data_IF_441449876078
#
_entry.id   IF_441449876078
#
_cell.length_a   1.000
_cell.length_b   1.000
_cell.length_c   1.000
_cell.angle_alpha   90.00
_cell.angle_beta   90.00
_cell.angle_gamma   90.00
#
_symmetry.space_group_name_H-M   'P 1'
#
loop_
_entity.id
_entity.type
_entity.pdbx_description
1 polymer ?
#
# COMPACT_ATOMS: atom_id res chain seq x y z
N UNK A 1 22.81 -60.76 -20.31
CA UNK A 1 23.78 -59.82 -19.07
C UNK A 1 23.13 -58.56 -18.40
N UNK A 2 22.77 -58.56 -17.38
CA UNK A 2 22.53 -57.69 -16.16
C UNK A 2 21.39 -56.84 -15.80
N UNK A 3 20.45 -57.13 -15.27
CA UNK A 3 19.62 -56.21 -15.25
C UNK A 3 19.64 -55.67 -14.14
N UNK A 4 19.06 -54.12 -13.70
CA UNK A 4 19.24 -52.80 -12.97
C UNK A 4 17.72 -53.06 -12.55
N UNK A 5 17.73 -53.49 -11.43
CA UNK A 5 16.42 -53.02 -10.51
C UNK A 5 16.41 -51.77 -9.87
N UNK A 6 16.17 -50.72 -9.81
CA UNK A 6 16.17 -49.94 -9.43
C UNK A 6 14.51 -49.73 -8.74
N UNK A 7 14.88 -50.63 -6.81
CA UNK A 7 14.20 -49.53 -5.97
C UNK A 7 14.09 -48.84 -5.73
N UNK A 8 12.82 -47.94 -6.10
CA UNK A 8 12.89 -46.56 -4.98
C UNK A 8 12.29 -46.97 -3.67
N UNK A 9 13.55 -47.00 -2.92
CA UNK A 9 13.03 -46.59 -0.95
C UNK A 9 11.53 -45.32 -0.90
N UNK A 10 10.59 -46.26 -0.17
CA UNK A 10 9.93 -45.92 0.58
C UNK A 10 10.90 -45.15 1.80
N UNK A 11 10.49 -43.94 1.75
CA UNK A 11 10.92 -43.47 3.00
C UNK A 11 9.85 -42.69 3.99
N UNK A 12 9.62 -43.72 5.09
CA UNK A 12 8.91 -44.04 6.12
C UNK A 12 10.14 -42.63 7.13
N UNK A 13 8.95 -41.47 7.23
CA UNK A 13 9.74 -40.75 8.21
C UNK A 13 8.13 -41.09 9.34
N UNK A 14 9.14 -41.39 10.63
CA UNK A 14 8.73 -41.92 11.73
C UNK A 14 9.56 -40.85 13.31
N UNK A 15 8.72 -40.45 13.71
CA UNK A 15 9.23 -39.85 15.25
C UNK A 15 9.53 -38.38 15.47
N UNK A 16 8.72 -37.17 16.21
CA UNK A 16 9.33 -36.49 17.16
C UNK A 16 8.47 -35.31 16.85
N UNK A 17 7.10 -35.01 17.58
CA UNK A 17 6.79 -33.84 17.61
C UNK A 17 6.59 -32.30 16.86
N UNK A 18 5.85 -31.79 16.45
CA UNK A 18 4.38 -31.77 16.07
C UNK A 18 3.66 -32.19 15.12
N UNK A 19 3.45 -33.27 14.42
CA UNK A 19 2.54 -34.09 13.39
C UNK A 19 0.97 -33.86 13.38
N UNK A 20 0.56 -32.83 12.81
CA UNK A 20 -1.27 -32.50 13.07
C UNK A 20 -1.44 -32.21 11.27
N UNK A 21 -0.92 -31.84 10.45
CA UNK A 21 -1.59 -30.62 9.47
C UNK A 21 -1.35 -31.89 8.34
N UNK A 22 0.27 -32.59 7.78
CA UNK A 22 0.46 -32.99 6.69
C UNK A 22 0.04 -34.85 6.48
N UNK A 23 0.23 -34.71 7.84
CA UNK A 23 -0.06 -36.61 8.24
C UNK A 23 -1.03 -37.47 7.31
N UNK A 24 -2.05 -36.50 7.07
CA UNK A 24 -2.95 -37.26 6.00
C UNK A 24 -2.86 -36.89 4.70
N UNK A 25 -2.12 -36.20 4.24
CA UNK A 25 -1.90 -35.85 2.71
C UNK A 25 -1.42 -37.37 1.86
N UNK A 26 -2.10 -38.25 1.71
CA UNK A 26 -1.94 -38.96 0.61
C UNK A 26 -2.51 -39.01 -1.19
N UNK A 27 -1.05 -38.75 -1.53
CA UNK A 27 -1.28 -38.82 -2.80
C UNK A 27 -1.65 -40.50 -3.37
N UNK A 28 -2.09 -40.44 -4.40
CA UNK A 28 -2.43 -42.08 -5.36
C UNK A 28 -0.91 -42.41 -5.34
N UNK A 29 -0.92 -43.80 -4.61
CA UNK A 29 0.97 -44.61 -4.66
C UNK A 29 1.09 -44.85 -6.15
N UNK A 30 2.23 -44.83 -6.73
CA UNK A 30 2.68 -45.00 -8.16
C UNK A 30 2.67 -46.90 -8.08
N UNK A 31 1.87 -47.03 -8.75
CA UNK A 31 1.54 -48.65 -9.46
C UNK A 31 2.59 -49.31 -10.22
N UNK A 32 3.54 -50.61 -10.08
CA UNK A 32 4.21 -50.83 -10.86
C UNK A 32 3.82 -51.38 -12.33
N UNK A 33 2.76 -51.06 -12.46
CA UNK A 33 2.08 -51.87 -14.10
C UNK A 33 2.05 -50.04 -14.90
N UNK A 34 2.01 -49.16 -14.31
CA UNK A 34 1.76 -47.61 -15.04
C UNK A 34 2.82 -47.42 -15.32
N UNK A 35 2.74 -46.52 -16.95
CA UNK A 35 3.89 -46.27 -17.90
C UNK A 35 3.70 -44.87 -17.73
N UNK A 36 5.35 -44.57 -17.69
CA UNK A 36 5.68 -42.53 -17.78
C UNK A 36 5.63 -42.49 -19.28
N UNK A 37 5.36 -40.93 -19.93
CA UNK A 37 5.88 -40.28 -20.99
C UNK A 37 6.42 -38.95 -20.87
N UNK A 38 7.63 -38.38 -20.53
CA UNK A 38 8.01 -36.82 -20.98
C UNK A 38 7.05 -36.12 -21.71
N UNK A 39 6.68 -35.81 -21.39
CA UNK A 39 5.53 -34.33 -22.56
C UNK A 39 6.25 -33.14 -22.93
N UNK A 40 7.33 -32.73 -21.87
CA UNK A 40 7.71 -31.05 -21.96
C UNK A 40 9.01 -31.36 -21.50
N UNK A 41 10.35 -31.12 -22.25
CA UNK A 41 11.86 -30.68 -21.41
C UNK A 41 12.40 -29.26 -21.77
N UNK A 42 13.50 -29.11 -20.58
CA UNK A 42 14.18 -28.49 -20.54
C UNK A 42 14.92 -28.42 -21.77
N UNK A 43 15.83 -27.35 -22.38
CA UNK A 43 16.79 -26.76 -23.48
C UNK A 43 18.00 -27.96 -23.28
N UNK A 44 18.57 -28.10 -22.03
CA UNK A 44 18.98 -29.23 -21.98
C UNK A 44 18.81 -30.94 -22.07
N UNK A 45 17.64 -30.99 -22.58
CA UNK A 45 16.56 -32.29 -22.46
C UNK A 45 16.62 -32.66 -21.21
N UNK A 46 16.75 -32.31 -19.98
CA UNK A 46 16.38 -32.54 -18.68
C UNK A 46 14.51 -32.47 -18.58
N UNK A 47 13.87 -33.43 -18.52
CA UNK A 47 12.35 -33.49 -18.30
C UNK A 47 11.80 -32.62 -17.47
N UNK A 48 10.85 -31.69 -17.79
CA UNK A 48 10.20 -30.57 -17.66
C UNK A 48 9.04 -31.20 -17.12
N UNK A 49 8.14 -31.98 -17.53
CA UNK A 49 6.98 -32.53 -17.49
C UNK A 49 6.45 -33.77 -17.77
N UNK A 50 6.67 -34.80 -16.75
CA UNK A 50 5.82 -36.30 -16.94
C UNK A 50 4.61 -36.79 -16.69
N UNK A 51 4.05 -37.56 -17.34
CA UNK A 51 2.71 -38.02 -17.01
C UNK A 51 2.59 -39.66 -17.17
N UNK A 52 2.03 -39.79 -15.37
CA UNK A 52 2.05 -41.58 -15.38
C UNK A 52 0.73 -41.84 -15.54
N UNK A 53 0.10 -43.15 -16.13
CA UNK A 53 -0.63 -43.42 -16.75
C UNK A 53 -0.91 -45.17 -16.55
N UNK A 54 -1.74 -45.15 -16.40
CA UNK A 54 -2.79 -46.76 -16.03
C UNK A 54 -3.17 -47.51 -17.37
N UNK A 55 -2.60 -48.74 -17.50
CA UNK A 55 -3.43 -49.49 -18.51
C UNK A 55 -4.74 -49.87 -18.53
N UNK A 56 -5.33 -49.71 -19.40
CA UNK A 56 -7.46 -49.74 -19.36
C UNK A 56 -7.38 -50.53 -21.00
N UNK A 57 -8.87 -51.13 -20.97
CA UNK A 57 -8.97 -52.48 -21.55
C UNK A 57 -9.63 -51.50 -23.42
N UNK A 58 -9.44 -50.06 -22.80
CA UNK A 58 -8.90 -49.08 -24.23
C UNK A 58 -8.28 -48.27 -24.62
N UNK A 59 -6.66 -48.70 -23.68
CA UNK A 59 -5.38 -47.91 -24.01
C UNK A 59 -5.26 -47.65 -22.78
N UNK A 60 -4.82 -46.56 -22.10
CA UNK A 60 -3.97 -46.19 -21.98
C UNK A 60 -4.62 -44.36 -21.17
N UNK A 61 -4.83 -44.76 -19.63
CA UNK A 61 -5.47 -43.73 -19.13
C UNK A 61 -4.98 -42.41 -18.21
N UNK A 62 -4.72 -41.30 -18.22
CA UNK A 62 -3.78 -40.42 -17.12
C UNK A 62 -3.94 -40.19 -15.89
N UNK A 63 -3.07 -40.73 -14.84
CA UNK A 63 -3.34 -40.54 -13.54
C UNK A 63 -2.65 -39.80 -12.23
N UNK A 64 -1.59 -39.67 -13.19
CA UNK A 64 -0.63 -38.71 -12.23
C UNK A 64 -0.17 -37.81 -12.88
N UNK A 65 0.51 -36.36 -12.88
CA UNK A 65 1.47 -35.37 -13.40
C UNK A 65 2.57 -35.25 -12.28
N UNK A 66 3.55 -35.38 -13.05
CA UNK A 66 4.87 -34.27 -12.23
C UNK A 66 5.58 -33.36 -13.10
N UNK A 67 6.04 -32.65 -12.44
CA UNK A 67 6.67 -31.48 -12.87
C UNK A 67 8.04 -31.12 -12.30
N UNK A 68 9.41 -30.72 -12.98
CA UNK A 68 10.49 -30.70 -12.27
C UNK A 68 11.21 -29.20 -12.24
N UNK A 69 11.78 -28.64 -11.86
CA UNK A 69 13.14 -28.16 -11.75
C UNK A 69 13.88 -28.38 -12.72
N UNK A 70 14.53 -27.91 -13.14
CA UNK A 70 15.85 -27.74 -14.35
C UNK A 70 16.83 -28.80 -13.73
N UNK A 71 17.76 -28.59 -12.22
CA UNK A 71 17.93 -29.62 -11.56
C UNK A 71 17.80 -30.48 -11.50
N UNK A 72 16.35 -30.86 -11.76
CA UNK A 72 16.10 -32.38 -11.69
C UNK A 72 15.15 -32.44 -10.39
N UNK A 73 14.83 -31.96 -9.38
CA UNK A 73 14.29 -31.52 -7.93
C UNK A 73 12.68 -31.77 -8.65
N UNK A 74 11.85 -32.33 -7.90
CA UNK A 74 9.98 -32.13 -8.29
C UNK A 74 10.07 -30.72 -7.66
N UNK A 75 8.99 -30.49 -8.70
CA UNK A 75 8.34 -28.97 -8.54
C UNK A 75 6.90 -29.08 -8.30
N UNK A 76 6.15 -29.73 -9.00
CA UNK A 76 4.76 -30.24 -8.52
C UNK A 76 4.25 -31.81 -8.60
N UNK A 77 3.55 -32.54 -8.01
CA UNK A 77 2.85 -33.45 -7.80
C UNK A 77 1.78 -33.53 -7.67
N UNK A 78 0.71 -34.39 -8.94
CA UNK A 78 -0.73 -34.00 -8.37
C UNK A 78 -1.52 -35.33 -8.84
N UNK A 79 -2.53 -35.92 -8.71
CA UNK A 79 -3.67 -36.76 -9.33
C UNK A 79 -4.14 -36.42 -10.75
N UNK A 80 -4.37 -37.24 -11.38
CA UNK A 80 -5.07 -36.65 -13.07
C UNK A 80 -6.72 -37.33 -13.11
N UNK A 81 -6.76 -36.92 -13.26
CA UNK A 81 -8.40 -37.87 -13.98
C UNK A 81 -9.28 -37.38 -15.70
N UNK A 82 -10.20 -37.77 -15.82
CA UNK A 82 -10.50 -37.77 -17.06
C UNK A 82 -11.87 -36.60 -16.67
N UNK A 83 -12.20 -35.92 -17.69
CA UNK A 83 -13.64 -34.81 -17.29
C UNK A 83 -14.08 -34.94 -18.96
N UNK A 84 -15.51 -34.73 -19.12
CA UNK A 84 -15.96 -34.29 -20.52
C UNK A 84 -15.91 -32.57 -20.40
N UNK A 85 -16.11 -32.45 -21.55
CA UNK A 85 -16.11 -30.80 -22.01
C UNK A 85 -16.92 -30.02 -21.08
N UNK A 86 -18.51 -30.41 -20.98
CA UNK A 86 -19.12 -29.63 -20.38
C UNK A 86 -18.99 -29.86 -19.19
N UNK A 87 -18.08 -30.51 -18.14
CA UNK A 87 -17.66 -29.91 -16.78
C UNK A 87 -17.10 -28.80 -16.92
N UNK A 88 -17.26 -28.14 -15.46
CA UNK A 88 -16.50 -26.85 -14.88
C UNK A 88 -14.74 -26.85 -14.92
N UNK A 89 -14.30 -28.17 -14.49
CA UNK A 89 -12.78 -28.36 -15.01
C UNK A 89 -12.33 -27.95 -16.38
N UNK A 90 -13.28 -28.50 -17.46
CA UNK A 90 -12.49 -27.70 -19.21
C UNK A 90 -12.11 -26.74 -19.40
N UNK A 91 -13.27 -25.94 -18.40
CA UNK A 91 -13.55 -23.98 -18.87
C UNK A 91 -11.66 -23.77 -17.97
N UNK A 92 -11.45 -24.01 -16.87
CA UNK A 92 -10.43 -23.72 -16.46
C UNK A 92 -9.11 -24.25 -16.76
N UNK A 93 -8.92 -25.80 -17.38
CA UNK A 93 -7.92 -26.18 -17.41
C UNK A 93 -7.65 -26.48 -19.51
N UNK A 94 -8.57 -26.00 -20.06
CA UNK A 94 -9.04 -25.90 -21.62
C UNK A 94 -8.25 -27.41 -22.18
N UNK A 95 -8.43 -28.49 -20.91
CA UNK A 95 -8.38 -30.00 -21.44
C UNK A 95 -9.34 -30.77 -20.90
N UNK A 96 -9.20 -32.04 -20.99
CA UNK A 96 -10.36 -32.92 -20.61
C UNK A 96 -9.10 -33.47 -19.45
N UNK A 97 -8.49 -33.70 -19.35
CA UNK A 97 -7.23 -34.41 -18.57
C UNK A 97 -6.86 -33.08 -17.18
N UNK A 98 -7.44 -33.08 -16.23
CA UNK A 98 -7.46 -32.13 -14.88
C UNK A 98 -6.66 -33.08 -13.80
N UNK A 99 -6.68 -32.07 -12.54
CA UNK A 99 -6.16 -32.30 -11.60
C UNK A 99 -7.68 -32.84 -10.66
N UNK A 100 -7.37 -33.83 -9.93
CA UNK A 100 -8.69 -34.39 -8.81
C UNK A 100 -8.06 -35.03 -8.18
N UNK A 101 -7.90 -34.21 -6.64
CA UNK A 101 -7.25 -35.41 -5.88
C UNK A 101 -6.10 -34.40 -4.75
N UNK A 102 -5.03 -34.61 -4.22
CA UNK A 102 -4.45 -34.06 -3.73
C UNK A 102 -2.93 -33.17 -4.84
N UNK A 103 -2.67 -32.36 -4.65
CA UNK A 103 -1.74 -31.45 -5.51
C UNK A 103 -0.63 -30.70 -4.51
N UNK A 104 0.56 -31.49 -4.67
CA UNK A 104 1.70 -30.65 -4.27
C UNK A 104 2.62 -29.99 -4.68
N UNK A 105 2.80 -28.59 -4.28
CA UNK A 105 3.97 -27.91 -4.90
C UNK A 105 5.08 -28.05 -4.03
N UNK A 106 6.58 -27.90 -4.26
CA UNK A 106 7.50 -28.16 -4.17
C UNK A 106 8.49 -26.80 -3.89
N UNK A 107 9.72 -26.46 -3.17
CA UNK A 107 10.70 -25.61 -2.96
C UNK A 107 12.04 -26.83 -4.19
N UNK A 108 12.53 -25.61 -4.17
CA UNK A 108 14.27 -26.57 -5.29
C UNK A 108 14.28 -27.75 -3.91
N UNK A 109 14.68 -27.04 -2.92
CA UNK A 109 15.02 -28.16 -1.44
C UNK A 109 14.26 -28.83 -1.08
N UNK A 110 13.42 -29.11 -1.91
CA UNK A 110 11.77 -30.09 -1.87
C UNK A 110 11.05 -30.28 -0.49
N UNK A 111 11.06 -29.27 -0.11
CA UNK A 111 10.43 -29.10 1.17
C UNK A 111 8.56 -28.45 0.50
N UNK A 112 7.94 -29.12 1.02
CA UNK A 112 6.19 -28.82 0.79
C UNK A 112 6.11 -27.31 0.40
N UNK A 113 5.93 -26.62 -0.48
CA UNK A 113 5.41 -25.15 0.00
C UNK A 113 3.78 -25.00 -0.25
N UNK A 114 3.53 -26.03 -0.61
CA UNK A 114 1.86 -25.71 -1.27
C UNK A 114 0.72 -27.29 -1.07
N UNK A 115 -0.61 -27.36 -0.34
CA UNK A 115 -1.33 -28.59 -0.50
C UNK A 115 -2.39 -27.87 -0.49
N UNK A 116 -2.48 -28.46 -2.06
CA UNK A 116 -4.09 -28.92 -2.53
C UNK A 116 -4.60 -29.56 -2.64
N UNK A 117 -6.28 -29.10 -2.96
CA UNK A 117 -6.87 -30.31 -3.52
C UNK A 117 -7.65 -29.88 -4.03
N UNK A 118 -7.82 -31.05 -5.66
CA UNK A 118 -8.92 -30.54 -6.54
C UNK A 118 -10.30 -31.83 -6.78
N UNK A 119 -11.38 -31.48 -7.25
CA UNK A 119 -12.63 -32.35 -7.43
C UNK A 119 -12.47 -31.71 -9.25
N UNK A 120 -12.46 -33.06 -10.21
CA UNK A 120 -12.53 -32.62 -11.45
C UNK A 120 -11.76 -31.62 -12.02
N UNK A 121 -10.90 -30.96 -11.85
CA UNK A 121 -10.23 -29.83 -12.11
C UNK A 121 -10.58 -28.47 -11.32
N UNK A 122 -11.32 -28.33 -10.33
CA UNK A 122 -11.58 -27.42 -9.54
C UNK A 122 -11.02 -27.41 -7.73
N UNK A 123 -10.72 -26.48 -7.77
CA UNK A 123 -9.89 -26.64 -6.76
C UNK A 123 -11.12 -26.78 -5.82
N UNK A 124 -11.26 -27.14 -4.43
CA UNK A 124 -11.80 -27.74 -3.95
C UNK A 124 -11.13 -28.39 -2.67
N UNK A 125 -12.05 -27.50 -0.47
CA UNK A 125 -11.43 -27.80 0.20
C UNK A 125 -10.50 -26.90 0.97
N UNK A 126 -9.54 -27.64 1.68
CA UNK A 126 -8.80 -27.22 2.17
C UNK A 126 -7.38 -26.78 1.34
N UNK A 127 -6.89 -25.47 1.67
CA UNK A 127 -5.27 -25.45 0.72
C UNK A 127 -4.73 -24.13 1.59
N UNK A 128 -3.58 -25.04 2.16
CA UNK A 128 -2.79 -24.71 2.96
C UNK A 128 -0.82 -24.45 2.56
N UNK A 129 -0.69 -23.18 2.57
CA UNK A 129 0.60 -22.62 2.12
C UNK A 129 2.00 -22.81 3.34
N UNK A 130 3.36 -22.90 3.11
CA UNK A 130 4.33 -23.33 4.12
C UNK A 130 5.16 -21.97 3.70
N UNK A 131 5.90 -21.40 4.58
CA UNK A 131 7.40 -20.48 4.20
C UNK A 131 8.47 -21.41 3.72
N UNK A 132 8.43 -22.69 4.88
CA UNK A 132 9.59 -23.49 4.83
C UNK A 132 8.98 -25.04 5.63
N UNK A 133 9.73 -26.00 5.91
CA UNK A 133 9.73 -27.13 6.45
C UNK A 133 8.89 -26.80 8.01
N UNK A 134 7.13 -27.29 7.68
CA UNK A 134 6.81 -26.82 9.29
C UNK A 134 6.23 -25.61 9.93
N UNK A 135 6.71 -24.62 9.17
CA UNK A 135 6.12 -23.64 8.67
C UNK A 135 4.62 -22.68 8.13
N UNK A 136 3.73 -23.16 8.77
CA UNK A 136 2.76 -22.69 7.89
C UNK A 136 2.59 -20.61 7.68
N UNK A 137 2.07 -21.10 6.61
CA UNK A 137 1.71 -19.55 5.82
C UNK A 137 0.55 -18.80 6.12
N UNK A 138 -0.10 -19.88 5.58
CA UNK A 138 -1.95 -19.53 5.15
C UNK A 138 -2.71 -20.63 4.96
N UNK A 139 -3.83 -20.81 5.16
CA UNK A 139 -4.05 -21.91 5.61
C UNK A 139 -6.13 -21.30 4.84
N UNK A 140 -6.65 -21.81 4.01
CA UNK A 140 -7.82 -21.13 3.05
C UNK A 140 -8.84 -22.15 2.84
N UNK A 141 -10.10 -22.32 2.77
CA UNK A 141 -11.15 -23.48 2.36
C UNK A 141 -11.60 -23.05 1.01
N UNK A 142 -11.68 -23.67 0.01
CA UNK A 142 -12.54 -23.38 -0.99
C UNK A 142 -13.72 -24.23 -1.35
N UNK A 143 -14.82 -23.67 -2.28
CA UNK A 143 -16.11 -24.60 -2.54
C UNK A 143 -15.99 -24.08 -3.82
N UNK A 144 -15.94 -25.48 -5.11
CA UNK A 144 -16.60 -24.93 -6.42
C UNK A 144 -15.48 -24.13 -6.80
N UNK A 145 -14.29 -23.86 -6.85
CA UNK A 145 -13.38 -22.95 -7.06
C UNK A 145 -13.15 -21.71 -6.07
N UNK A 146 -13.36 -21.27 -4.94
CA UNK A 146 -14.02 -19.99 -4.69
C UNK A 146 -13.67 -20.22 -3.23
N UNK A 147 -12.90 -18.92 -2.87
CA UNK A 147 -12.63 -19.30 -1.45
C UNK A 147 -14.07 -18.83 -0.23
N UNK A 148 -14.01 -20.06 0.18
CA UNK A 148 -15.38 -19.57 1.15
C UNK A 148 -15.26 -20.78 2.35
N UNK A 149 -15.84 -20.06 3.69
CA UNK A 149 -14.87 -20.53 4.77
C UNK A 149 -13.52 -19.52 5.65
N UNK A 150 -13.25 -19.81 6.35
CA UNK A 150 -12.04 -19.45 7.16
C UNK A 150 -10.74 -19.35 6.79
N UNK A 151 -10.20 -18.33 6.20
CA UNK A 151 -8.78 -18.22 6.12
C UNK A 151 -7.90 -17.56 7.38
N UNK A 152 -6.71 -18.42 7.60
CA UNK A 152 -5.92 -17.84 8.42
C UNK A 152 -4.17 -17.60 7.52
N UNK A 153 -3.70 -16.21 7.65
CA UNK A 153 -2.53 -16.69 7.71
C UNK A 153 -1.40 -16.59 9.01
N UNK A 154 -0.42 -16.49 9.15
CA UNK A 154 0.50 -16.36 10.05
C UNK A 154 1.98 -15.81 9.41
N UNK A 155 2.84 -15.28 10.70
CA UNK A 155 3.96 -15.20 10.57
C UNK A 155 5.02 -16.28 10.82
N UNK A 156 6.14 -15.97 10.42
CA UNK A 156 7.26 -17.26 10.50
C UNK A 156 7.39 -17.86 11.44
N UNK A 157 7.35 -16.80 13.07
CA UNK A 157 7.14 -17.74 14.24
C UNK A 157 5.97 -18.21 14.66
N UNK A 158 5.02 -17.91 13.78
CA UNK A 158 3.31 -18.89 14.05
C UNK A 158 2.71 -18.16 14.19
N UNK A 159 3.06 -17.33 15.11
CA UNK A 159 1.63 -16.07 15.59
C UNK A 159 0.71 -15.87 14.49
N UNK A 160 -0.59 -15.85 14.90
CA UNK A 160 -1.79 -15.11 13.61
C UNK A 160 -0.90 -14.02 13.37
N UNK A 161 -1.33 -13.63 11.74
CA UNK A 161 -1.02 -12.60 11.12
C UNK A 161 -2.05 -11.95 10.39
N UNK A 162 -3.16 -12.94 10.07
CA UNK A 162 -4.42 -12.41 9.88
C UNK A 162 -5.35 -13.64 9.84
N UNK A 163 -6.81 -13.07 10.06
CA UNK A 163 -8.04 -13.86 10.14
C UNK A 163 -8.97 -13.48 9.33
N UNK A 164 -9.79 -13.93 8.11
CA UNK A 164 -10.86 -13.76 7.97
C UNK A 164 -11.76 -15.05 7.64
N UNK A 165 -13.10 -14.54 7.20
CA UNK A 165 -14.01 -15.67 6.66
C UNK A 165 -14.58 -14.78 4.81
N UNK A 166 -14.60 -15.80 3.90
CA UNK A 166 -15.18 -15.44 3.09
C UNK A 166 -16.54 -16.28 2.86
N UNK A 167 -17.08 -15.78 1.78
CA UNK A 167 -18.76 -16.46 1.14
C UNK A 167 -18.44 -16.12 -0.19
N UNK A 168 -18.20 -17.59 -1.10
CA UNK A 168 -18.44 -16.74 -2.63
C UNK A 168 -16.96 -16.19 -2.98
N UNK A 169 -15.95 -16.69 -2.58
CA UNK A 169 -15.02 -15.68 -2.78
C UNK A 169 -15.38 -14.26 -2.45
N UNK A 170 -15.90 -13.62 -1.62
CA UNK A 170 -15.68 -12.05 -1.13
C UNK A 170 -15.88 -12.18 0.40
N UNK A 171 -15.14 -11.23 0.98
CA UNK A 171 -14.96 -11.15 2.74
C UNK A 171 -16.17 -11.11 3.33
N UNK A 172 -16.66 -11.36 4.29
CA UNK A 172 -17.96 -11.18 5.01
C UNK A 172 -17.47 -11.92 6.61
N UNK A 173 -17.93 -10.69 7.52
CA UNK A 173 -17.44 -10.74 8.74
C UNK A 173 -16.12 -9.95 9.28
N UNK A 174 -15.93 -10.36 10.33
CA UNK A 174 -14.05 -9.30 10.75
C UNK A 174 -13.38 -10.15 10.11
N UNK A 175 -12.53 -9.28 9.79
CA UNK A 175 -11.18 -9.79 9.02
C UNK A 175 -10.08 -8.67 10.24
N UNK A 176 -9.43 -10.04 10.67
CA UNK A 176 -8.88 -9.70 11.93
C UNK A 176 -7.24 -9.76 11.54
N UNK A 177 -6.36 -8.31 11.40
CA UNK A 177 -5.24 -8.30 11.68
C UNK A 177 -4.44 -8.00 13.08
N UNK A 178 -3.21 -9.09 13.22
CA UNK A 178 -2.16 -8.97 14.48
C UNK A 178 -0.64 -8.90 14.06
N UNK A 179 -0.31 -7.69 14.98
CA UNK A 179 0.80 -7.99 15.00
C UNK A 179 2.00 -9.02 15.00
N UNK A 180 3.25 -9.04 14.95
CA UNK A 180 3.97 -10.47 15.13
C UNK A 180 4.03 -10.79 16.94
N UNK A 181 4.11 -9.45 17.66
CA UNK A 181 3.96 -10.12 19.49
C UNK A 181 2.60 -10.52 19.72
N UNK A 182 1.50 -10.79 18.48
CA UNK A 182 -0.10 -10.86 18.82
C UNK A 182 -0.86 -10.19 19.33
N UNK A 183 -0.24 -9.21 19.61
CA UNK A 183 -1.44 -8.02 19.84
C UNK A 183 -2.15 -7.75 18.28
N UNK A 184 -3.51 -7.71 18.57
CA UNK A 184 -4.61 -6.96 17.46
C UNK A 184 -4.06 -6.32 16.74
N UNK A 185 -3.60 -6.13 15.26
CA UNK A 185 -3.16 -4.42 14.72
C UNK A 185 -4.85 -4.00 13.99
N UNK A 186 -5.79 -4.80 13.97
CA UNK A 186 -6.88 -4.38 13.15
C UNK A 186 -7.94 -5.16 13.12
N UNK A 187 -9.21 -4.85 13.08
CA UNK A 187 -10.19 -5.07 12.89
C UNK A 187 -11.27 -4.40 12.17
N UNK A 188 -11.67 -5.11 10.61
CA UNK A 188 -12.24 -4.37 9.74
C UNK A 188 -13.25 -5.18 9.23
N UNK A 189 -14.68 -4.86 9.38
CA UNK A 189 -15.68 -5.45 8.81
C UNK A 189 -16.87 -5.20 7.46
N UNK A 190 -16.54 -6.53 7.36
CA UNK A 190 -16.76 -7.25 5.82
C UNK A 190 -18.74 -7.09 5.52
N UNK A 191 -19.29 -6.82 4.70
CA UNK A 191 -20.49 -7.21 4.13
C UNK A 191 -20.18 -7.63 2.12
N UNK A 192 -20.30 -8.79 2.03
CA UNK A 192 -20.49 -8.68 1.01
C UNK A 192 -19.11 -8.20 0.12
N UNK A 193 -17.84 -8.44 0.63
CA UNK A 193 -16.93 -8.00 0.08
C UNK A 193 -16.72 -6.11 0.57
N UNK A 194 -17.90 -5.52 0.63
CA UNK A 194 -17.50 -4.37 1.11
C UNK A 194 -17.17 -3.99 2.75
N UNK A 195 -16.38 -3.20 3.19
CA UNK A 195 -16.12 -2.96 4.56
C UNK A 195 -17.76 -1.53 5.03
N UNK A 196 -18.26 -2.81 5.91
CA UNK A 196 -19.39 -2.25 6.39
C UNK A 196 -19.22 -2.83 8.55
N UNK A 197 -19.57 -1.33 9.13
CA UNK A 197 -19.37 -0.98 10.21
C UNK A 197 -18.56 -0.50 10.61
N UNK A 198 -18.19 -0.79 12.53
CA UNK A 198 -17.47 0.09 12.90
C UNK A 198 -15.74 -0.76 12.76
N UNK A 199 -14.81 -0.70 11.79
CA UNK A 199 -13.50 -0.74 11.92
C UNK A 199 -12.63 -0.47 13.17
N UNK A 200 -11.42 -0.84 13.55
CA UNK A 200 -10.58 -0.43 15.02
C UNK A 200 -8.89 -0.79 14.59
N UNK A 201 -8.58 0.02 14.72
CA UNK A 201 -7.13 -0.43 14.54
C UNK A 201 -6.44 0.20 16.00
N UNK A 202 -5.15 -0.81 16.04
CA UNK A 202 -4.49 -0.54 17.34
C UNK A 202 -2.70 -0.01 17.47
N UNK A 203 -2.03 0.47 18.10
CA UNK A 203 -0.63 0.38 17.89
C UNK A 203 -0.31 -1.09 18.77
N UNK A 204 1.00 -1.29 18.29
CA UNK A 204 1.65 -2.96 19.03
C UNK A 204 1.90 -2.41 20.27
N UNK A 205 1.87 -1.85 20.83
CA UNK A 205 1.56 -2.11 22.39
C UNK A 205 0.12 -2.01 22.89
N UNK A 206 -0.57 -2.56 21.89
CA UNK A 206 -2.06 -3.01 22.09
C UNK A 206 -3.08 -1.60 22.43
N UNK A 207 -2.58 -0.23 22.69
CA UNK A 207 -3.38 1.01 22.97
C UNK A 207 -4.24 0.94 21.71
N UNK A 208 -5.50 1.45 21.57
CA UNK A 208 -6.76 1.62 20.52
C UNK A 208 -5.70 2.84 20.04
N UNK A 209 -6.17 2.77 18.68
CA UNK A 209 -5.37 4.01 17.84
C UNK A 209 -6.06 4.76 17.04
N UNK A 210 -7.32 3.84 16.61
CA UNK A 210 -8.34 4.71 15.70
C UNK A 210 -9.40 3.57 15.68
N UNK A 211 -11.18 4.56 15.73
CA UNK A 211 -12.37 4.22 15.45
C UNK A 211 -12.53 4.47 13.98
N UNK A 212 -13.46 3.62 13.25
CA UNK A 212 -13.47 4.22 11.94
C UNK A 212 -14.77 3.62 11.24
N UNK A 213 -15.74 4.61 10.65
CA UNK A 213 -16.96 3.64 10.83
C UNK A 213 -17.27 3.95 9.16
N UNK A 214 -17.90 2.80 8.42
CA UNK A 214 -18.17 2.45 6.91
C UNK A 214 -19.52 2.39 7.16
N UNK A 215 -20.35 2.30 5.76
CA UNK A 215 -21.18 2.04 4.87
C UNK A 215 -20.55 1.51 3.85
N UNK A 216 -21.04 0.43 3.22
CA UNK A 216 -20.77 0.36 1.67
C UNK A 216 -19.22 0.73 1.32
N UNK A 217 -18.19 0.72 1.75
CA UNK A 217 -16.58 1.04 1.91
C UNK A 217 -16.87 2.62 1.94
N UNK A 218 -17.61 3.41 1.85
CA UNK A 218 -17.78 4.98 2.69
C UNK A 218 -17.40 5.28 3.92
N UNK A 219 -16.69 6.24 4.22
CA UNK A 219 -16.94 6.72 5.97
C UNK A 219 -18.32 7.09 6.00
N UNK A 220 -18.41 7.29 7.40
CA UNK A 220 -20.15 7.80 7.40
C UNK A 220 -19.97 7.70 8.65
N UNK A 221 -20.81 8.51 9.13
CA UNK A 221 -20.98 8.85 10.86
C UNK A 221 -22.66 7.97 11.37
N UNK A 222 -22.61 7.84 12.60
CA UNK A 222 -24.07 7.31 12.51
C UNK A 222 -24.97 8.43 13.37
N UNK A 223 -25.23 9.48 13.85
CA UNK A 223 -25.29 10.64 13.96
C UNK A 223 -25.04 10.55 15.50
N UNK A 224 -24.56 9.95 15.87
CA UNK A 224 -24.26 10.20 17.44
C UNK A 224 -22.60 10.16 17.85
N UNK A 225 -22.44 9.38 16.81
CA UNK A 225 -20.54 9.38 17.18
C UNK A 225 -20.13 9.83 15.94
N UNK A 226 -18.52 10.66 15.30
CA UNK A 226 -18.18 10.86 13.78
C UNK A 226 -17.82 9.28 13.18
N UNK A 227 -17.54 9.25 12.46
CA UNK A 227 -17.29 8.64 11.27
C UNK A 227 -15.47 8.06 11.69
N UNK A 228 -14.80 8.88 12.19
CA UNK A 228 -13.28 8.82 12.05
C UNK A 228 -13.08 9.29 14.01
N UNK A 229 -12.64 8.37 14.88
CA UNK A 229 -11.85 9.24 16.01
C UNK A 229 -10.89 8.43 16.11
N UNK A 230 -9.88 9.19 15.95
CA UNK A 230 -8.12 8.72 16.01
C UNK A 230 -7.50 9.26 17.83
N UNK A 231 -6.85 7.96 18.72
CA UNK A 231 -6.91 8.29 19.83
C UNK A 231 -5.16 8.46 20.30
N UNK A 232 -4.44 8.86 20.77
CA UNK A 232 -2.61 8.33 21.10
C UNK A 232 -2.99 7.21 22.24
N UNK A 233 -1.46 6.85 22.01
CA UNK A 233 -1.31 5.69 23.49
C UNK A 233 -2.00 5.72 24.80
N UNK A 234 -2.63 6.73 25.32
CA UNK A 234 -2.88 6.71 26.41
C UNK A 234 -4.74 6.96 26.26
N UNK A 235 -4.92 6.42 25.51
CA UNK A 235 -6.35 6.73 24.86
C UNK A 235 -6.79 8.13 24.87
N UNK A 236 -6.50 9.00 24.62
CA UNK A 236 -7.00 10.58 24.61
C UNK A 236 -6.93 10.21 23.42
N UNK A 237 -8.41 11.21 23.13
CA UNK A 237 -8.62 11.29 21.56
C UNK A 237 -7.43 12.70 21.01
N UNK A 238 -7.29 12.32 19.84
CA UNK A 238 -6.22 13.78 19.19
C UNK A 238 -6.81 14.13 17.85
N UNK A 239 -7.89 13.31 16.94
CA UNK A 239 -8.47 13.76 16.33
C UNK A 239 -10.06 13.02 16.26
N UNK A 240 -11.39 13.91 15.53
CA UNK A 240 -12.65 13.89 15.48
C UNK A 240 -12.91 14.29 13.79
N UNK A 241 -13.36 13.69 13.40
CA UNK A 241 -14.07 14.16 12.01
C UNK A 241 -15.31 12.89 11.93
N UNK A 242 -16.30 13.56 10.71
CA UNK A 242 -17.53 13.53 10.69
C UNK A 242 -17.74 13.24 9.22
N UNK A 243 -18.76 12.12 8.66
CA UNK A 243 -18.63 12.19 7.14
C UNK A 243 -19.55 11.53 6.78
N UNK A 244 -20.29 11.71 5.51
CA UNK A 244 -22.12 11.70 5.07
C UNK A 244 -21.62 11.31 3.79
N UNK A 245 -21.59 9.46 3.04
CA UNK A 245 -20.88 9.57 1.29
C UNK A 245 -19.81 9.63 1.43
N UNK A 246 -18.82 9.19 2.18
CA UNK A 246 -17.25 9.67 2.03
C UNK A 246 -17.16 11.01 1.93
N UNK A 247 -18.01 12.44 2.12
CA UNK A 247 -17.48 13.54 2.50
C UNK A 247 -17.94 14.25 3.78
N UNK A 248 -15.99 14.72 3.87
CA UNK A 248 -16.06 15.10 5.33
C UNK A 248 -17.75 16.57 5.94
N UNK A 249 -17.96 16.36 7.07
CA UNK A 249 -19.21 16.81 7.26
C UNK A 249 -19.17 17.60 8.44
N UNK A 250 -20.08 18.17 9.40
CA UNK A 250 -19.72 19.02 10.65
C UNK A 250 -17.99 20.02 11.07
N UNK A 251 -18.23 19.64 12.29
CA UNK A 251 -16.63 19.83 12.66
C UNK A 251 -15.90 18.96 13.00
N UNK A 252 -14.88 19.28 11.94
CA UNK A 252 -13.28 18.57 12.57
C UNK A 252 -12.53 19.08 13.68
N UNK A 253 -12.04 18.36 14.20
CA UNK A 253 -11.31 18.73 15.17
C UNK A 253 -10.13 17.72 15.85
N UNK A 254 -8.67 18.90 16.25
CA UNK A 254 -7.74 18.11 16.28
C UNK A 254 -7.50 18.34 18.15
N UNK A 255 -7.01 17.49 18.88
CA UNK A 255 -6.58 17.93 20.61
C UNK A 255 -4.73 18.14 20.75
N UNK A 256 -4.48 18.52 21.11
CA UNK A 256 -2.99 18.52 21.80
C UNK A 256 -2.78 17.42 22.76
N UNK A 257 -1.95 17.19 23.37
CA UNK A 257 -1.80 15.52 24.30
C UNK A 257 -2.41 16.31 25.33
N UNK A 258 -2.54 17.58 25.90
CA UNK A 258 -2.98 17.97 27.00
C UNK A 258 -4.92 17.56 27.29
N UNK A 259 -5.14 17.47 25.93
CA UNK A 259 -6.75 17.19 25.69
C UNK A 259 -7.09 19.03 25.16
N UNK A 260 -6.35 20.08 25.10
CA UNK A 260 -6.86 21.04 24.71
C UNK A 260 -7.21 21.57 22.91
N UNK A 261 -7.89 21.95 22.54
CA UNK A 261 -8.05 21.14 21.30
C UNK A 261 -7.01 22.23 20.26
N UNK A 262 -6.48 21.72 19.29
CA UNK A 262 -5.27 22.68 18.27
C UNK A 262 -6.04 22.59 17.26
N UNK A 263 -7.21 22.51 16.66
CA UNK A 263 -7.50 22.79 15.19
C UNK A 263 -9.03 22.57 15.50
N UNK A 264 -9.44 23.64 14.87
CA UNK A 264 -11.35 23.33 14.42
C UNK A 264 -11.51 23.90 12.83
N UNK A 265 -12.40 23.23 12.08
CA UNK A 265 -13.15 23.65 10.96
C UNK A 265 -14.16 23.14 10.40
N UNK A 266 -15.07 24.04 10.49
CA UNK A 266 -16.53 23.23 10.10
C UNK A 266 -16.31 22.55 8.57
N UNK A 267 -17.28 21.63 8.37
CA UNK A 267 -16.99 20.89 6.64
C UNK A 267 -18.43 20.96 6.11
N UNK A 268 -19.08 21.39 4.99
CA UNK A 268 -20.17 21.21 4.45
C UNK A 268 -19.81 20.51 3.15
N UNK A 269 -20.86 19.59 2.54
CA UNK A 269 -20.90 19.01 1.31
C UNK A 269 -19.39 18.66 0.84
N UNK A 270 -18.86 18.25 1.93
CA UNK A 270 -17.31 18.14 1.78
C UNK A 270 -16.30 19.41 1.86
N UNK A 271 -16.43 20.35 1.57
CA UNK A 271 -15.82 21.50 1.40
C UNK A 271 -15.78 22.42 3.05
N UNK A 272 -14.26 22.79 3.21
CA UNK A 272 -14.32 23.82 4.29
C UNK A 272 -15.47 24.87 4.46
N UNK A 273 -16.32 25.02 5.23
CA UNK A 273 -17.24 26.24 5.25
C UNK A 273 -17.13 26.95 6.50
N UNK A 274 -16.93 28.22 7.05
CA UNK A 274 -17.04 28.88 8.37
C UNK A 274 -15.51 29.14 8.94
N UNK A 275 -14.95 29.44 10.07
CA UNK A 275 -13.92 29.94 10.39
C UNK A 275 -13.40 28.80 10.73
N UNK A 276 -12.05 28.32 10.32
CA UNK A 276 -10.76 27.57 10.64
C UNK A 276 -10.21 27.89 11.86
N UNK A 277 -10.02 27.79 12.94
CA UNK A 277 -8.97 27.97 13.96
C UNK A 277 -7.74 27.00 14.16
N UNK A 278 -6.84 27.55 14.83
CA UNK A 278 -5.48 26.87 15.35
C UNK A 278 -5.24 27.38 16.54
N UNK A 279 -4.85 26.90 17.75
CA UNK A 279 -4.74 26.85 18.97
C UNK A 279 -3.70 26.40 19.97
N UNK A 280 -3.13 27.21 20.85
CA UNK A 280 -1.68 26.98 21.49
C UNK A 280 -2.26 25.36 22.72
N UNK A 281 -1.39 25.28 22.96
CA UNK A 281 -1.59 24.28 24.35
C UNK A 281 -2.07 24.78 25.38
N UNK A 282 -2.14 26.10 25.48
CA UNK A 282 -2.66 26.60 26.75
C UNK A 282 -4.03 27.53 25.88
N UNK A 283 -4.53 27.07 25.11
CA UNK A 283 -5.74 26.94 24.83
C UNK A 283 -5.89 28.62 23.75
N UNK A 284 -4.77 29.57 23.58
CA UNK A 284 -4.64 30.79 23.10
C UNK A 284 -4.90 30.82 21.36
N UNK A 285 -5.93 31.04 20.95
CA UNK A 285 -6.04 31.36 19.45
C UNK A 285 -4.72 31.78 18.39
N UNK A 286 -3.96 30.81 17.76
CA UNK A 286 -2.86 31.14 16.98
C UNK A 286 -3.08 31.16 15.69
N UNK A 287 -4.46 31.19 15.25
CA UNK A 287 -4.49 31.52 13.99
C UNK A 287 -5.75 31.44 13.39
N UNK A 288 -6.00 31.99 12.46
CA UNK A 288 -7.63 31.39 11.79
C UNK A 288 -7.58 32.12 10.32
N UNK A 289 -8.56 31.69 9.79
CA UNK A 289 -9.31 31.73 8.21
C UNK A 289 -10.14 31.41 7.94
N UNK A 290 -11.19 32.36 7.44
CA UNK A 290 -12.56 32.00 7.31
C UNK A 290 -12.77 31.06 5.17
N UNK A 291 -12.90 30.09 5.02
CA UNK A 291 -13.50 29.52 4.52
C UNK A 291 -15.56 29.83 3.73
N UNK A 292 -15.55 30.21 2.21
CA UNK A 292 -17.08 29.86 2.05
C UNK A 292 -17.33 28.55 1.20
N UNK A 293 -17.80 28.15 0.78
CA UNK A 293 -17.49 26.45 0.02
C UNK A 293 -16.80 26.09 -0.49
N UNK A 294 -15.67 26.10 0.07
CA UNK A 294 -13.81 25.34 -0.05
C UNK A 294 -13.42 26.49 -0.25
N UNK A 295 -13.61 27.80 -0.71
CA UNK A 295 -12.82 28.89 -1.26
C UNK A 295 -11.90 29.42 0.40
N UNK A 296 -11.07 30.27 0.57
CA UNK A 296 -10.56 31.14 1.50
C UNK A 296 -11.36 32.13 1.20
N UNK A 297 -11.50 33.18 2.22
CA UNK A 297 -12.14 34.07 2.09
C UNK A 297 -11.16 35.43 3.51
N UNK A 298 -10.76 36.61 2.98
CA UNK A 298 -10.16 37.66 4.06
C UNK A 298 -9.07 36.97 4.54
N UNK A 299 -8.98 37.72 5.55
CA UNK A 299 -7.73 37.79 6.07
C UNK A 299 -7.08 36.25 6.92
N UNK A 300 -6.08 35.61 6.16
CA UNK A 300 -5.87 34.02 7.19
C UNK A 300 -4.74 34.52 7.54
N UNK A 301 -4.47 33.80 9.04
CA UNK A 301 -3.02 34.00 9.87
C UNK A 301 -3.03 32.60 10.62
N UNK A 302 -1.60 32.80 10.73
CA UNK A 302 -0.72 31.63 11.81
C UNK A 302 0.00 32.29 12.63
N UNK A 303 -0.22 32.42 13.84
CA UNK A 303 1.07 32.66 14.61
C UNK A 303 1.76 31.10 15.33
N UNK A 304 3.14 31.50 15.61
CA UNK A 304 4.16 30.53 16.34
C UNK A 304 4.06 29.95 17.80
N UNK A 305 4.10 29.28 18.43
CA UNK A 305 3.40 29.43 19.82
C UNK A 305 3.76 30.38 21.16
N UNK A 306 4.55 30.74 20.34
CA UNK A 306 5.26 32.44 21.17
C UNK A 306 4.51 33.84 20.70
N UNK A 307 3.54 33.80 20.42
CA UNK A 307 2.62 34.71 19.67
C UNK A 307 3.35 35.03 18.57
N UNK A 308 4.24 35.13 17.78
CA UNK A 308 5.02 35.53 16.78
C UNK A 308 3.89 35.71 15.33
N UNK A 309 3.96 36.46 14.28
CA UNK A 309 3.08 35.82 13.48
C UNK A 309 4.10 34.54 12.23
N UNK A 310 3.25 33.62 12.15
CA UNK A 310 4.55 32.47 11.26
C UNK A 310 3.81 32.98 9.81
N UNK A 311 2.51 33.19 9.90
CA UNK A 311 2.06 33.26 8.38
C UNK A 311 0.90 34.09 8.08
N UNK A 312 0.37 34.97 6.92
CA UNK A 312 -0.23 35.81 6.85
C UNK A 312 -0.80 36.11 4.90
N UNK A 313 -2.13 36.00 4.68
CA UNK A 313 -2.39 35.59 3.85
C UNK A 313 -3.78 36.34 3.53
N UNK A 314 -4.08 37.38 2.52
CA UNK A 314 -5.62 37.84 2.72
C UNK A 314 -6.10 37.17 1.15
N UNK A 315 -7.65 37.12 1.16
CA UNK A 315 -8.19 36.86 0.27
C UNK A 315 -9.28 37.77 -0.22
N UNK A 316 -9.81 37.89 -1.68
CA UNK A 316 -10.89 38.14 -2.14
C UNK A 316 -12.16 36.94 -1.69
N UNK A 317 -13.29 37.60 -2.38
CA UNK A 317 -14.52 36.71 -2.23
C UNK A 317 -14.67 35.46 -2.81
N UNK A 318 -13.85 35.32 -3.70
CA UNK A 318 -13.88 34.12 -4.93
C UNK A 318 -12.14 33.33 -4.51
N UNK A 319 -11.48 33.40 -3.64
CA UNK A 319 -10.48 32.57 -2.78
C UNK A 319 -9.00 32.95 -3.82
N UNK A 320 -8.93 34.25 -4.23
CA UNK A 320 -7.80 35.00 -5.16
C UNK A 320 -6.71 35.75 -4.14
N UNK A 321 -5.79 35.25 -4.29
CA UNK A 321 -4.90 36.07 -3.46
C UNK A 321 -5.08 37.71 -3.45
N UNK A 322 -5.45 38.84 -2.54
CA UNK A 322 -5.27 40.08 -3.15
C UNK A 322 -3.62 40.45 -2.75
N UNK A 323 -2.89 40.09 -2.32
CA UNK A 323 -1.05 40.34 -1.67
C UNK A 323 -0.40 38.80 -1.83
N UNK A 324 0.82 38.79 -1.87
CA UNK A 324 1.71 37.61 -1.52
C UNK A 324 1.53 37.39 -0.28
N UNK A 325 1.12 35.83 0.43
CA UNK A 325 1.53 35.50 1.32
C UNK A 325 2.76 35.54 2.16
N UNK A 326 2.91 36.04 3.09
CA UNK A 326 4.19 36.68 3.98
C UNK A 326 4.41 35.07 5.13
N UNK A 327 5.71 34.76 4.75
CA UNK A 327 5.85 33.79 6.39
C UNK A 327 7.17 34.65 7.13
N UNK A 328 7.20 34.25 8.34
CA UNK A 328 7.97 35.18 9.42
C UNK A 328 8.80 33.95 10.26
N UNK A 329 10.01 34.13 10.63
CA UNK A 329 10.62 33.25 11.44
C UNK A 329 10.03 33.90 12.84
N UNK A 330 10.65 33.31 14.39
CA UNK A 330 10.19 33.34 15.18
C UNK A 330 10.57 34.55 16.42
N UNK A 331 11.54 35.50 15.26
CA UNK A 331 12.14 36.57 15.53
C UNK A 331 11.28 37.66 15.25
N UNK A 332 10.61 37.53 14.20
CA UNK A 332 9.45 38.20 12.92
C UNK A 332 10.35 38.23 12.22
N UNK A 333 11.25 37.77 11.84
CA UNK A 333 11.52 37.93 10.41
C UNK A 333 11.28 37.93 9.71
N UNK A 334 10.95 38.55 8.35
CA UNK A 334 10.41 37.95 6.99
C UNK A 334 11.29 36.83 6.82
N UNK A 335 10.85 35.80 6.15
CA UNK A 335 11.83 34.49 6.05
C UNK A 335 11.32 34.22 4.29
N UNK A 336 9.87 34.34 3.61
CA UNK A 336 9.07 34.33 2.61
C UNK A 336 8.00 34.83 2.63
N UNK A 337 7.87 35.49 0.76
CA UNK A 337 7.24 35.77 0.48
C UNK A 337 6.92 35.69 -1.18
N UNK A 338 5.25 34.72 -1.02
CA UNK A 338 4.79 34.14 -2.28
C UNK A 338 3.55 34.15 -2.67
N UNK A 339 3.44 34.28 -4.02
CA UNK A 339 2.04 33.96 -4.35
C UNK A 339 1.59 32.36 -5.10
N UNK A 340 0.43 32.47 -4.89
CA UNK A 340 -0.31 30.66 -4.88
C UNK A 340 -1.49 30.79 -5.52
N UNK A 341 -2.04 30.05 -6.38
CA UNK A 341 -3.10 29.71 -7.23
C UNK A 341 -3.41 28.41 -7.45
N UNK A 342 -4.42 27.81 -7.07
CA UNK A 342 -4.92 26.88 -6.63
C UNK A 342 -4.19 25.86 -5.56
N UNK A 343 -3.53 26.26 -4.78
CA UNK A 343 -2.53 24.75 -3.78
C UNK A 343 -1.16 25.31 -4.73
N UNK A 344 -0.82 25.77 -5.73
CA UNK A 344 0.65 26.01 -6.68
C UNK A 344 1.22 27.22 -6.82
N UNK A 345 2.43 27.18 -6.30
CA UNK A 345 3.24 28.38 -6.83
C UNK A 345 2.59 28.85 -8.10
N UNK A 346 2.58 30.06 -7.92
CA UNK A 346 2.18 30.98 -9.25
C UNK A 346 2.58 32.48 -8.72
N UNK A 347 3.10 33.42 -9.81
CA UNK A 347 3.75 35.15 -9.57
C UNK A 347 4.75 34.95 -9.28
N UNK A 348 5.43 35.65 -8.32
CA UNK A 348 6.42 36.07 -7.99
C UNK A 348 6.77 35.55 -6.48
N UNK A 349 8.20 34.89 -6.18
CA UNK A 349 8.68 34.31 -4.91
C UNK A 349 9.71 34.58 -4.82
N UNK A 350 9.90 35.48 -3.14
CA UNK A 350 11.05 35.41 -2.30
C UNK A 350 11.12 34.58 -1.31
N UNK A 351 12.67 34.75 -1.22
CA UNK A 351 13.36 33.48 0.45
C UNK A 351 14.34 34.98 0.97
N UNK A 352 14.32 34.82 2.09
CA UNK A 352 15.96 35.64 2.97
C UNK A 352 16.17 34.70 4.04
N UNK A 353 17.64 34.87 3.73
CA UNK A 353 18.18 34.69 5.34
C UNK A 353 17.61 35.35 6.27
N UNK A 354 17.92 34.28 7.78
CA UNK A 354 17.89 35.17 9.08
C UNK A 354 18.27 36.35 9.02
N UNK A 355 19.17 37.05 8.44
CA UNK A 355 20.12 38.22 8.84
C UNK A 355 19.19 39.28 7.92
N UNK A 356 18.29 38.97 6.98
CA UNK A 356 17.43 39.75 6.20
C UNK A 356 18.06 39.61 4.62
N UNK A 357 18.95 39.46 4.41
CA UNK A 357 19.25 39.30 3.15
C UNK A 357 18.89 38.42 1.98
N UNK A 358 18.09 38.96 0.73
CA UNK A 358 17.52 38.33 0.12
C UNK A 358 18.28 36.59 -0.27
N UNK A 359 17.67 35.98 -0.03
CA UNK A 359 18.20 34.52 -0.30
C UNK A 359 17.96 34.33 -2.16
N UNK A 360 17.01 34.50 -2.62
CA UNK A 360 15.98 33.58 -3.60
C UNK A 360 15.17 34.51 -4.05
N UNK A 361 15.02 34.94 -5.47
CA UNK A 361 14.12 35.54 -6.01
C UNK A 361 13.66 34.78 -7.41
N UNK A 362 12.19 34.58 -7.66
CA UNK A 362 12.07 33.99 -8.37
C UNK A 362 10.88 34.12 -8.78
N UNK A 363 9.96 33.74 -10.40
CA UNK A 363 8.43 33.74 -10.94
C UNK A 363 8.50 32.27 -10.79
N UNK A 364 7.31 31.80 -10.46
CA UNK A 364 5.97 30.52 -11.05
C UNK A 364 4.96 30.82 -11.87
N UNK A 365 4.86 30.32 -12.68
CA UNK A 365 3.78 29.59 -13.68
C UNK A 365 2.85 28.58 -12.91
N UNK A 366 2.07 27.89 -12.74
CA UNK A 366 1.25 26.70 -12.70
C UNK A 366 1.63 25.71 -12.02
N UNK A 367 2.94 26.41 -11.14
CA UNK A 367 3.58 26.08 -10.21
C UNK A 367 4.94 25.15 -10.59
N UNK A 368 5.73 25.54 -11.69
CA UNK A 368 6.50 25.46 -12.49
C UNK A 368 7.21 27.10 -12.60
N UNK A 369 8.69 27.04 -12.49
CA UNK A 369 9.80 28.45 -12.71
C UNK A 369 9.49 28.70 -13.97
N UNK A 370 8.99 30.34 -13.87
CA UNK A 370 9.13 30.94 -15.36
C UNK A 370 9.70 32.32 -15.34
N UNK A 371 10.78 32.58 -16.39
CA UNK A 371 11.67 33.88 -16.13
C UNK A 371 12.70 33.82 -15.47
N UNK A 372 13.38 34.82 -15.02
CA UNK A 372 14.44 34.78 -14.14
C UNK A 372 14.75 34.16 -13.03
N UNK A 373 15.26 33.02 -12.38
CA UNK A 373 15.60 32.85 -11.08
C UNK A 373 16.84 33.52 -10.91
N UNK A 374 17.00 34.14 -9.09
CA UNK A 374 17.90 34.86 -9.01
C UNK A 374 18.67 34.05 -7.74
N UNK A 375 19.90 33.74 -7.12
CA UNK A 375 20.11 33.10 -5.59
C UNK A 375 21.61 33.95 -5.46
N UNK A 376 21.41 34.41 -3.66
CA UNK A 376 22.66 35.54 -3.61
C UNK A 376 23.18 34.12 -2.86
N UNK A 377 24.79 34.74 -1.96
CA UNK A 377 25.05 34.64 -1.02
C UNK A 377 24.63 35.28 0.35
N UNK A 378 24.93 34.85 1.35
CA UNK A 378 24.33 35.63 2.55
C UNK A 378 24.92 36.96 2.57
N UNK A 379 26.35 37.38 2.26
CA UNK A 379 26.84 38.77 1.82
C UNK A 379 25.72 39.82 1.23
N UNK A 380 24.84 39.23 0.80
CA UNK A 380 23.68 39.63 -0.57
C UNK A 380 24.88 39.58 -2.01
N UNK A 381 25.56 39.36 -2.08
CA UNK A 381 26.11 39.11 -3.42
C UNK A 381 25.58 38.21 -4.63
N UNK A 382 25.40 38.42 -5.57
CA UNK A 382 24.52 37.53 -6.49
C UNK A 382 25.15 35.83 -6.72
N UNK A 383 24.53 34.74 -6.36
CA UNK A 383 25.23 33.78 -6.65
C UNK A 383 25.11 33.12 -8.06
N UNK A 384 23.77 32.81 -8.25
CA UNK A 384 23.46 32.14 -9.73
C UNK A 384 22.15 33.46 -9.81
N UNK A 385 22.33 33.26 -11.56
CA UNK A 385 21.41 33.74 -11.91
C UNK A 385 20.82 33.03 -13.61
N UNK A 386 19.49 32.10 -13.32
CA UNK A 386 19.49 31.45 -14.63
C UNK A 386 17.90 31.89 -14.83
N UNK A 387 18.20 31.21 -16.43
CA UNK A 387 16.33 31.63 -17.17
C UNK A 387 15.60 30.34 -16.82
N UNK A 388 14.16 30.45 -17.05
CA UNK A 388 13.25 28.90 -16.84
C UNK A 388 12.41 29.57 -17.77
N UNK A 389 11.78 28.69 -18.52
CA UNK A 389 10.54 28.53 -19.49
C UNK A 389 10.26 26.94 -19.05
N UNK A 390 8.49 26.86 -18.52
CA UNK A 390 7.98 25.32 -17.85
C UNK A 390 8.51 24.62 -17.34
N UNK A 391 9.41 25.39 -16.31
CA UNK A 391 10.11 24.87 -14.97
C UNK A 391 11.88 24.30 -15.59
N UNK A 392 11.44 24.33 -16.74
CA UNK A 392 13.01 23.99 -17.13
C UNK A 392 14.26 25.25 -17.71
N UNK A 393 15.02 24.80 -17.34
CA UNK A 393 16.39 25.89 -17.59
C UNK A 393 16.44 26.28 -19.43
N UNK A 394 15.76 27.11 -19.91
CA UNK A 394 16.00 27.84 -21.28
C UNK A 394 16.35 29.39 -20.94
N UNK A 395 17.73 29.21 -22.09
CA UNK A 395 18.28 31.14 -21.44
C UNK A 395 19.43 30.74 -20.93
N UNK A 396 20.26 31.73 -20.18
CA UNK A 396 21.41 32.01 -19.56
C UNK A 396 21.10 31.50 -18.58
N UNK A 397 22.57 30.63 -17.81
CA UNK A 397 23.02 30.72 -16.67
C UNK A 397 24.07 30.95 -16.64
N UNK A 398 24.08 31.72 -15.01
CA UNK A 398 25.43 32.59 -14.95
C UNK A 398 25.96 32.30 -13.04
N UNK A 399 27.02 31.96 -12.89
CA UNK A 399 27.62 31.82 -11.67
C UNK A 399 28.37 32.66 -10.86
N UNK A 400 28.48 33.14 -10.24
CA UNK A 400 29.98 34.22 -9.98
C UNK A 400 30.06 33.43 -8.47
N UNK A 401 31.39 33.86 -7.54
CA UNK A 401 31.65 33.71 -6.59
C UNK A 401 31.51 34.60 -5.55
N UNK A 402 31.44 34.87 -4.25
CA UNK A 402 31.22 35.38 -3.81
C UNK A 402 32.18 36.56 -3.32
N UNK A 403 32.83 37.03 -3.97
CA UNK A 403 33.93 37.85 -4.65
C UNK A 403 33.39 38.53 -5.85
N UNK A 404 32.33 38.25 -6.02
CA UNK A 404 31.96 39.35 -7.60
C UNK A 404 32.15 38.28 -9.14
N UNK A 405 33.37 37.97 -9.24
CA UNK A 405 34.21 36.96 -9.90
C UNK A 405 33.13 36.30 -10.80
N UNK A 406 32.53 36.02 -12.17
CA UNK A 406 32.13 35.35 -12.72
C UNK A 406 32.73 33.72 -13.04
N UNK A 407 31.85 33.19 -11.92
CA UNK A 407 32.47 31.51 -12.52
C UNK A 407 32.28 30.82 -13.68
N UNK A 408 31.30 30.69 -13.82
CA UNK A 408 30.68 30.09 -15.41
C UNK A 408 29.42 31.15 -15.87
N UNK A 409 29.91 30.86 -17.05
CA UNK A 409 28.51 31.44 -17.66
C UNK A 409 28.56 29.78 -18.74
N UNK A 410 26.97 29.41 -19.06
CA UNK A 410 26.36 28.72 -19.80
C UNK A 410 25.32 29.06 -20.55
N UNK A 411 24.51 28.90 -21.52
CA UNK A 411 23.34 28.86 -22.03
C UNK A 411 22.69 27.15 -22.45
N UNK A 412 21.27 27.47 -21.98
CA UNK A 412 20.82 25.89 -22.34
C UNK A 412 19.42 26.60 -22.75
N UNK A 413 18.79 24.98 -23.29
CA UNK A 413 17.53 24.91 -23.86
C UNK A 413 16.83 23.54 -23.60
N UNK A 414 15.94 23.56 -22.93
CA UNK A 414 15.26 22.96 -22.10
C UNK A 414 15.98 21.97 -21.43
N UNK A 415 16.88 22.50 -20.25
CA UNK A 415 17.67 21.46 -18.86
C UNK A 415 18.77 21.27 -20.05
N UNK A 416 19.33 21.36 -21.39
CA UNK A 416 20.37 20.57 -22.58
C UNK A 416 21.40 22.15 -22.24
N UNK A 417 22.39 21.64 -22.28
CA UNK A 417 23.47 22.99 -22.23
C UNK A 417 23.64 23.07 -23.64
N UNK A 418 23.45 24.81 -24.67
CA UNK A 418 22.94 24.61 -25.94
C UNK A 418 23.93 25.81 -26.40
N UNK A 419 25.02 25.40 -26.90
CA UNK A 419 26.62 25.89 -26.77
C UNK A 419 27.74 25.07 -27.22
N UNK A 420 28.63 25.25 -27.77
CA UNK A 420 29.87 24.36 -28.16
C UNK A 420 30.84 25.08 -27.08
N UNK A 421 31.64 24.59 -25.80
CA UNK A 421 32.88 24.71 -25.43
C UNK A 421 33.83 26.42 -26.38
#
# INVERSE_FOLDING_TARGET
MKKIFICLAILIFSNGYSQNNVDNVQLTQRQPNWYADTIETYPNSAARVVVFYEPSDGGKVPVKQMSFYEEGSVKQEFDLTTITKDMPGYDVWKTTVVPSGVCLDFAKDKTVQKVSHYENGILEGQVISFYSQNKMMAKMHYEKGKLNGNFEGFYENGNKKQVGTYVDGKLEKDFISFYENGNRASVIKYKNGMISGLSKSWYETGAIQSEKRYVDNNLQGDGKNPAVIIYDEKHSIIEALDFIDGKPVGVHTKYHLNGNKSYLVNYKDGKKHGIERFFSENKELLGSGEYKDGNPVGKHFKEHSKGNLFYIANFDKNGNLLAPVKEYDENKNLIREHFSKNNKPHGSYKEWFLDGNLKIESNYEEGRLYGTQKEYYDSGQIKIQSSFKDGKRDGEYLQWYENGILEKKINFKEDKKDGIL
#
